data_IF_549583471411
#
_entry.id   IF_549583471411
#
_cell.length_a   1.000
_cell.length_b   1.000
_cell.length_c   1.000
_cell.angle_alpha   90.00
_cell.angle_beta   90.00
_cell.angle_gamma   90.00
#
_symmetry.space_group_name_H-M   'P 1'
#
loop_
_entity.id
_entity.type
_entity.pdbx_description
1 polymer ?
#
# COMPACT_ATOMS: atom_id res chain seq x y z
N UNK A 1 26.71 72.04 22.36
CA UNK A 1 28.20 71.43 21.93
C UNK A 1 28.06 70.71 20.71
N UNK A 2 28.01 71.62 19.45
CA UNK A 2 29.59 71.84 18.87
C UNK A 2 29.49 70.85 17.69
N UNK A 3 28.72 71.20 16.38
CA UNK A 3 30.04 71.14 15.25
C UNK A 3 31.01 70.18 15.16
N UNK A 4 31.53 69.51 13.90
CA UNK A 4 31.17 70.34 12.15
C UNK A 4 31.78 68.71 11.49
N UNK A 5 31.56 69.27 10.30
CA UNK A 5 32.08 68.29 8.91
C UNK A 5 33.88 68.55 8.51
N UNK A 6 34.02 67.95 7.23
CA UNK A 6 35.20 68.55 6.65
C UNK A 6 36.37 67.36 7.07
N UNK A 7 37.17 66.64 6.12
CA UNK A 7 37.76 66.64 4.89
C UNK A 7 38.44 65.19 3.99
N UNK A 8 37.85 65.17 2.55
CA UNK A 8 39.48 64.20 2.17
C UNK A 8 40.60 65.46 1.70
N UNK A 9 41.65 64.98 0.96
CA UNK A 9 41.10 64.09 -0.09
C UNK A 9 42.85 63.32 -0.41
N UNK A 10 43.25 62.48 -1.36
CA UNK A 10 43.93 62.27 -2.63
C UNK A 10 45.44 61.78 -2.49
N UNK A 11 45.50 60.50 -3.03
CA UNK A 11 46.57 60.34 -4.24
C UNK A 11 47.14 59.11 -4.18
N UNK A 12 46.92 58.70 -5.94
CA UNK A 12 47.74 59.04 -6.95
C UNK A 12 47.35 58.11 -7.77
N UNK A 13 47.41 58.57 -9.02
CA UNK A 13 46.95 57.40 -10.32
C UNK A 13 48.48 57.06 -11.09
N UNK A 14 48.08 55.91 -12.16
CA UNK A 14 48.96 55.46 -12.80
C UNK A 14 48.85 54.86 -13.96
N UNK A 15 49.24 55.09 -15.07
CA UNK A 15 48.20 54.29 -16.47
C UNK A 15 49.95 54.66 -17.22
N UNK A 16 49.28 53.62 -18.60
CA UNK A 16 48.14 52.69 -19.18
C UNK A 16 48.71 51.17 -19.23
N UNK A 17 47.51 50.47 -19.69
CA UNK A 17 47.78 49.09 -20.55
C UNK A 17 46.85 48.42 -21.31
N UNK A 18 46.72 48.59 -22.31
CA UNK A 18 45.31 48.48 -23.14
C UNK A 18 45.95 47.05 -23.83
N UNK A 19 44.26 46.09 -23.72
CA UNK A 19 44.18 45.00 -24.73
C UNK A 19 42.80 44.72 -24.71
N UNK A 20 41.86 44.91 -25.59
CA UNK A 20 41.26 44.19 -26.51
C UNK A 20 39.87 43.00 -25.41
N UNK A 21 38.96 43.60 -25.66
CA UNK A 21 37.25 42.22 -25.30
C UNK A 21 37.25 41.36 -26.52
N UNK A 22 36.19 40.23 -26.64
CA UNK A 22 35.25 40.57 -26.96
C UNK A 22 34.31 40.25 -25.83
N UNK A 23 32.71 40.44 -25.84
CA UNK A 23 31.91 40.07 -25.24
C UNK A 23 31.54 39.01 -26.20
N UNK A 24 30.93 37.90 -25.37
CA UNK A 24 30.30 37.04 -25.80
C UNK A 24 28.99 36.40 -24.97
N UNK A 25 27.64 36.54 -25.48
CA UNK A 25 26.30 36.11 -24.94
C UNK A 25 26.33 34.98 -24.47
N UNK A 26 27.15 33.91 -23.56
CA UNK A 26 26.63 32.84 -22.95
C UNK A 26 25.14 33.17 -22.76
N UNK A 27 24.60 32.82 -23.43
CA UNK A 27 22.97 32.37 -23.18
C UNK A 27 22.67 31.27 -22.41
N UNK A 28 22.20 31.87 -21.52
CA UNK A 28 21.52 30.90 -19.93
C UNK A 28 20.70 30.18 -20.86
N UNK A 29 20.77 29.12 -21.93
CA UNK A 29 19.83 28.48 -21.73
C UNK A 29 19.12 27.24 -20.68
N UNK A 30 18.43 27.51 -19.76
CA UNK A 30 17.91 27.42 -18.93
C UNK A 30 18.04 25.34 -19.15
N UNK A 31 18.25 25.21 -19.02
CA UNK A 31 17.97 23.46 -19.40
C UNK A 31 16.66 22.77 -17.81
N UNK A 32 15.69 23.54 -18.89
CA UNK A 32 14.19 23.08 -18.26
C UNK A 32 14.46 21.29 -18.17
N UNK A 33 15.31 20.34 -16.67
CA UNK A 33 14.87 19.37 -16.89
C UNK A 33 13.37 19.14 -16.34
N UNK A 34 13.29 17.92 -17.81
CA UNK A 34 11.39 17.82 -18.03
C UNK A 34 12.05 16.71 -16.72
N UNK A 35 11.62 17.03 -15.21
CA UNK A 35 11.52 15.94 -14.54
C UNK A 35 10.37 14.97 -13.99
N UNK A 36 11.31 14.00 -15.12
CA UNK A 36 10.23 12.66 -15.17
C UNK A 36 10.59 12.37 -13.77
N UNK A 37 9.83 12.66 -12.88
CA UNK A 37 9.11 12.21 -11.50
C UNK A 37 9.35 10.54 -11.62
N UNK A 38 10.15 10.42 -10.67
CA UNK A 38 10.33 8.52 -10.51
C UNK A 38 9.01 8.21 -10.29
N UNK A 39 8.33 6.71 -11.37
CA UNK A 39 7.37 6.78 -10.45
C UNK A 39 7.26 5.62 -9.36
N UNK A 40 6.82 6.86 -8.18
CA UNK A 40 7.06 6.05 -6.63
C UNK A 40 6.46 4.28 -6.81
N UNK A 41 7.21 3.63 -6.39
CA UNK A 41 6.48 2.12 -5.99
C UNK A 41 6.44 2.06 -4.79
N UNK A 42 5.23 1.59 -4.41
CA UNK A 42 4.76 1.18 -3.34
C UNK A 42 4.32 -0.27 -2.96
N UNK A 43 4.54 -0.51 -1.62
CA UNK A 43 3.97 -2.39 -1.39
C UNK A 43 2.29 -2.47 -0.77
N UNK A 44 2.20 -3.01 -0.98
CA UNK A 44 1.09 -4.28 -0.33
C UNK A 44 1.33 -5.48 -0.08
N UNK A 45 0.38 -5.79 1.42
CA UNK A 45 0.63 -7.02 2.14
C UNK A 45 -0.29 -7.51 2.60
N UNK A 46 -0.93 -8.37 1.93
CA UNK A 46 -2.01 -9.60 3.05
C UNK A 46 -1.51 -10.46 4.03
N UNK A 47 -1.99 -10.12 5.49
CA UNK A 47 -1.56 -10.90 6.55
C UNK A 47 -3.32 -11.27 7.33
N UNK A 48 -2.79 -12.70 7.65
CA UNK A 48 -4.17 -13.12 8.48
C UNK A 48 -4.53 -13.10 9.68
N UNK A 49 -5.54 -13.23 10.12
CA UNK A 49 -5.95 -13.08 12.05
C UNK A 49 -6.71 -14.02 11.72
N UNK A 50 -6.69 -15.46 12.71
CA UNK A 50 -7.53 -16.79 12.64
C UNK A 50 -8.60 -16.13 13.88
N UNK A 51 -9.93 -16.10 13.35
CA UNK A 51 -10.75 -15.36 14.51
C UNK A 51 -11.85 -16.47 14.78
N UNK A 52 -11.48 -17.60 15.02
CA UNK A 52 -12.29 -18.86 15.35
C UNK A 52 -13.09 -19.45 14.20
N UNK A 53 -14.25 -19.21 13.61
CA UNK A 53 -14.83 -19.95 12.63
C UNK A 53 -14.78 -18.95 11.47
N UNK A 54 -13.90 -17.59 11.09
CA UNK A 54 -13.90 -16.96 10.03
C UNK A 54 -12.18 -16.71 10.24
N UNK A 55 -11.79 -16.91 8.73
CA UNK A 55 -10.42 -16.15 8.81
C UNK A 55 -10.49 -14.79 8.32
N UNK A 56 -10.06 -13.75 9.27
CA UNK A 56 -10.43 -11.87 9.01
C UNK A 56 -8.55 -12.05 7.95
N UNK A 57 -8.93 -11.63 6.81
CA UNK A 57 -7.57 -11.15 5.94
C UNK A 57 -7.59 -9.54 5.57
N UNK A 58 -6.47 -9.15 5.92
CA UNK A 58 -6.19 -7.53 5.73
C UNK A 58 -5.18 -7.74 4.48
N UNK A 59 -5.18 -6.48 4.05
CA UNK A 59 -4.26 -5.90 2.90
C UNK A 59 -4.30 -4.78 2.97
N UNK A 60 -2.70 -4.26 3.36
CA UNK A 60 -2.66 -3.10 3.63
C UNK A 60 -1.60 -2.85 2.51
N UNK A 61 -1.52 -1.25 2.82
CA UNK A 61 -0.42 -0.64 1.59
C UNK A 61 0.35 0.54 2.31
N UNK A 62 1.99 0.31 2.11
CA UNK A 62 2.66 1.73 2.74
C UNK A 62 3.53 1.64 1.55
N UNK A 63 4.27 3.04 1.53
CA UNK A 63 5.33 3.51 1.44
C UNK A 63 6.58 2.30 1.17
N UNK A 64 7.22 1.90 2.41
CA UNK A 64 7.80 0.94 2.41
C UNK A 64 7.61 -0.45 2.95
N UNK A 65 7.77 -1.54 2.88
CA UNK A 65 7.50 -3.20 3.32
C UNK A 65 8.20 -3.17 4.68
N UNK A 66 9.39 -2.57 4.52
CA UNK A 66 9.89 -3.04 5.89
C UNK A 66 9.12 -2.43 6.90
N UNK A 67 8.63 -1.27 7.02
CA UNK A 67 7.56 -0.25 7.75
C UNK A 67 6.46 -1.08 8.58
N UNK A 68 5.69 -1.22 7.25
CA UNK A 68 4.56 -2.46 7.05
C UNK A 68 4.71 -3.58 7.76
N UNK A 69 6.04 -4.18 7.24
CA UNK A 69 6.27 -5.66 8.39
C UNK A 69 6.90 -5.71 9.89
N UNK A 70 7.23 -4.67 10.38
CA UNK A 70 7.33 -4.44 11.76
C UNK A 70 6.34 -3.47 12.53
N UNK A 71 5.29 -3.21 11.80
CA UNK A 71 4.07 -2.82 12.39
C UNK A 71 3.50 -3.68 13.14
N UNK A 72 2.97 -4.91 11.34
CA UNK A 72 2.46 -6.53 11.61
C UNK A 72 2.55 -7.40 12.61
N UNK A 73 4.46 -6.64 12.52
CA UNK A 73 4.97 -7.93 13.88
C UNK A 73 4.65 -7.85 15.26
N UNK A 74 4.38 -5.88 15.15
CA UNK A 74 4.13 -5.29 16.43
C UNK A 74 2.84 -5.72 17.11
N UNK A 75 1.71 -5.21 15.93
CA UNK A 75 0.46 -4.94 16.67
C UNK A 75 -0.64 -6.36 16.73
N UNK A 76 -0.25 -7.22 15.66
CA UNK A 76 -0.18 -8.36 15.47
C UNK A 76 0.49 -9.65 14.96
N UNK A 77 0.62 -9.79 16.39
CA UNK A 77 2.02 -10.50 16.47
C UNK A 77 1.98 -12.39 16.34
N UNK A 78 0.27 -12.39 16.47
CA UNK A 78 -0.13 -13.86 15.63
C UNK A 78 -0.62 -13.86 14.11
N UNK A 79 -0.67 -12.69 13.21
CA UNK A 79 -0.76 -12.61 12.09
C UNK A 79 0.24 -13.82 11.40
N UNK A 80 -0.33 -14.45 10.59
CA UNK A 80 0.62 -15.49 9.04
C UNK A 80 0.26 -14.16 8.58
N UNK A 81 1.72 -14.20 8.09
CA UNK A 81 2.18 -13.59 6.69
C UNK A 81 1.43 -14.03 5.37
N UNK A 82 1.01 -13.36 4.55
CA UNK A 82 0.23 -13.85 3.08
C UNK A 82 1.04 -12.95 2.14
N UNK A 83 0.76 -13.30 0.71
CA UNK A 83 1.46 -12.66 -0.48
C UNK A 83 1.96 -11.27 0.06
N UNK A 84 2.99 -10.43 -0.65
CA UNK A 84 3.28 -9.30 -0.83
C UNK A 84 3.36 -8.73 -2.48
N UNK A 85 3.20 -7.48 -2.72
CA UNK A 85 3.38 -7.29 -4.27
C UNK A 85 3.63 -6.02 -4.23
N UNK A 86 4.46 -5.69 -5.55
CA UNK A 86 4.82 -4.20 -5.89
C UNK A 86 4.04 -3.30 -6.75
N UNK A 87 3.53 -2.57 -6.62
CA UNK A 87 2.61 -1.52 -7.20
C UNK A 87 2.86 -0.19 -7.77
N UNK A 88 2.48 0.27 -8.30
CA UNK A 88 2.41 1.94 -8.77
C UNK A 88 0.97 2.10 -9.15
N UNK A 89 0.84 3.78 -8.62
CA UNK A 89 -0.34 3.94 -8.78
C UNK A 89 -0.68 5.14 -9.72
N UNK A 90 -1.80 4.38 -11.30
CA UNK A 90 -1.79 5.07 -12.65
C UNK A 90 -1.92 6.66 -12.34
N UNK A 91 -2.46 7.55 -11.24
CA UNK A 91 -2.97 8.25 -11.27
C UNK A 91 -2.20 9.57 -10.42
N UNK A 92 -1.78 10.31 -10.26
CA UNK A 92 -0.82 11.28 -9.04
C UNK A 92 -1.47 11.45 -7.54
N UNK A 93 -3.18 11.55 -7.70
CA UNK A 93 -4.10 11.55 -6.63
C UNK A 93 -4.95 10.12 -6.48
N UNK A 94 -4.51 8.98 -7.26
CA UNK A 94 -5.18 7.89 -6.96
C UNK A 94 -5.07 7.54 -5.97
N UNK A 95 -6.39 6.26 -5.98
CA UNK A 95 -6.54 5.22 -5.41
C UNK A 95 -6.35 3.69 -6.07
N UNK A 96 -6.03 2.92 -5.45
CA UNK A 96 -6.11 1.70 -5.84
C UNK A 96 -7.64 0.98 -5.41
N UNK A 97 -8.32 -0.11 -6.11
CA UNK A 97 -9.06 -0.63 -5.80
C UNK A 97 -9.33 -2.24 -5.65
N UNK A 98 -10.03 -2.52 -5.02
CA UNK A 98 -9.79 -4.36 -4.55
C UNK A 98 -11.02 -5.05 -5.65
N UNK A 99 -11.32 -5.46 -6.72
CA UNK A 99 -12.54 -5.76 -6.58
C UNK A 99 -12.49 -7.23 -6.60
N UNK A 100 -13.69 -7.49 -6.40
CA UNK A 100 -14.44 -8.91 -5.69
C UNK A 100 -15.53 -9.26 -7.02
N UNK A 101 -15.80 -8.13 -7.83
CA UNK A 101 -16.73 -9.28 -9.14
C UNK A 101 -16.49 -9.84 -9.90
N UNK A 102 -14.74 -9.44 -9.86
CA UNK A 102 -13.83 -10.28 -11.05
C UNK A 102 -14.30 -11.61 -11.04
N UNK A 103 -14.04 -12.23 -12.25
CA UNK A 103 -14.56 -13.74 -12.69
C UNK A 103 -13.20 -14.37 -11.82
N UNK A 104 -13.34 -15.63 -11.44
CA UNK A 104 -12.22 -16.73 -10.95
C UNK A 104 -11.97 -17.80 -11.68
N UNK A 105 -11.02 -18.32 -11.88
CA UNK A 105 -10.68 -19.85 -12.79
C UNK A 105 -10.76 -20.77 -11.86
N UNK A 106 -10.78 -20.58 -10.63
CA UNK A 106 -10.91 -21.70 -9.70
C UNK A 106 -12.13 -21.63 -8.83
N UNK A 107 -12.88 -22.74 -8.12
CA UNK A 107 -13.76 -22.82 -8.23
C UNK A 107 -13.85 -22.15 -6.43
N UNK A 108 -15.08 -21.42 -6.65
CA UNK A 108 -15.18 -20.79 -4.64
C UNK A 108 -16.31 -21.37 -3.87
N UNK A 109 -16.92 -22.35 -4.41
CA UNK A 109 -18.03 -22.89 -3.56
C UNK A 109 -17.93 -22.91 -2.48
N UNK A 110 -19.04 -22.74 -1.50
CA UNK A 110 -18.90 -22.58 -0.48
C UNK A 110 -18.25 -21.63 0.36
N UNK A 111 -17.06 -20.90 -0.27
CA UNK A 111 -16.62 -19.71 0.53
C UNK A 111 -17.67 -18.59 0.21
N UNK A 112 -17.82 -17.48 1.30
CA UNK A 112 -17.96 -16.38 1.39
C UNK A 112 -16.86 -15.22 1.86
N UNK A 113 -16.67 -14.41 0.40
CA UNK A 113 -15.42 -13.55 0.52
C UNK A 113 -16.82 -12.59 0.92
N UNK A 114 -16.44 -10.98 1.98
CA UNK A 114 -16.67 -10.30 2.58
C UNK A 114 -15.86 -9.18 2.65
N UNK A 115 -15.53 -7.86 1.99
CA UNK A 115 -15.03 -7.18 2.49
C UNK A 115 -15.87 -6.25 3.27
N UNK A 116 -14.86 -5.55 4.17
CA UNK A 116 -15.69 -4.42 5.34
C UNK A 116 -16.05 -3.00 5.04
N UNK A 117 -15.23 -2.93 3.72
CA UNK A 117 -16.05 -1.35 3.10
C UNK A 117 -16.12 -1.67 1.48
N UNK A 118 -17.14 -0.78 0.98
CA UNK A 118 -17.40 -0.67 0.00
C UNK A 118 -17.51 0.86 -0.95
N UNK A 119 -16.93 0.81 -1.84
CA UNK A 119 -15.53 0.76 -2.46
C UNK A 119 -14.47 -0.07 -1.34
N UNK A 120 -13.81 -0.84 -2.02
CA UNK A 120 -12.70 -1.72 -1.12
C UNK A 120 -11.55 -0.71 -1.49
N UNK A 121 -11.01 0.77 -0.96
CA UNK A 121 -10.17 1.29 -1.85
C UNK A 121 -9.22 2.02 -0.70
N UNK A 122 -7.72 2.19 -1.30
CA UNK A 122 -6.80 2.70 -0.84
C UNK A 122 -6.32 3.75 -1.38
N UNK A 123 -6.42 5.51 -0.40
CA UNK A 123 -5.84 5.96 -1.64
C UNK A 123 -4.62 6.51 -0.82
N UNK A 124 -3.65 7.11 -2.03
CA UNK A 124 -2.37 7.54 -2.33
C UNK A 124 -2.03 8.13 -1.14
N UNK A 125 -2.73 9.38 -1.37
CA UNK A 125 -2.40 10.30 0.45
C UNK A 125 -2.41 9.68 1.41
N UNK A 126 -2.81 8.48 1.70
CA UNK A 126 -3.12 7.92 3.16
C UNK A 126 -2.24 6.91 2.93
N UNK A 127 -1.50 6.21 1.90
CA UNK A 127 -0.76 5.40 2.17
C UNK A 127 0.78 6.06 2.36
N UNK A 128 1.24 7.60 1.15
CA UNK A 128 1.87 8.22 1.93
C UNK A 128 2.01 8.67 2.88
N UNK A 129 1.36 9.27 3.94
CA UNK A 129 1.25 9.64 5.37
C UNK A 129 1.69 8.54 6.83
N UNK A 130 1.65 6.54 6.00
CA UNK A 130 1.78 6.27 7.08
C UNK A 130 3.46 6.23 7.69
N UNK A 131 3.35 6.69 9.13
CA UNK A 131 4.50 7.14 9.64
C UNK A 131 4.47 8.27 10.08
N UNK A 132 3.92 9.30 9.63
CA UNK A 132 3.82 10.37 10.17
C UNK A 132 3.06 10.39 11.59
N UNK A 133 3.08 11.55 12.06
CA UNK A 133 3.17 11.51 13.69
C UNK A 133 1.75 11.63 13.99
N UNK A 134 0.55 11.97 12.72
CA UNK A 134 -0.92 11.43 13.14
C UNK A 134 -1.48 10.70 12.53
N UNK A 135 -0.40 9.44 11.49
CA UNK A 135 -0.84 8.51 10.97
C UNK A 135 -0.17 7.51 11.55
N UNK A 136 -0.27 7.09 12.25
CA UNK A 136 0.86 5.21 12.78
C UNK A 136 0.04 4.53 12.24
N UNK A 137 -0.84 4.36 12.12
CA UNK A 137 -1.52 3.02 11.35
C UNK A 137 -1.26 2.96 9.75
N UNK A 138 -1.29 1.91 9.13
CA UNK A 138 -1.20 1.56 7.60
C UNK A 138 -2.57 1.58 6.80
N UNK A 139 -3.05 2.30 5.99
CA UNK A 139 -4.23 2.04 5.07
C UNK A 139 -4.48 0.85 4.56
N UNK A 140 -5.83 0.46 4.94
CA UNK A 140 -5.69 -1.34 4.97
C UNK A 140 -7.24 -1.52 4.61
N UNK A 141 -7.66 -2.71 3.86
CA UNK A 141 -8.72 -2.83 3.81
C UNK A 141 -8.97 -4.72 4.52
N UNK A 142 -10.48 -4.49 4.93
CA UNK A 142 -10.47 -6.17 5.71
C UNK A 142 -11.55 -6.89 4.90
N UNK A 143 -11.00 -7.89 5.01
CA UNK A 143 -12.44 -9.00 4.31
C UNK A 143 -12.45 -10.14 5.31
N UNK A 144 -13.18 -10.26 5.68
CA UNK A 144 -13.55 -11.79 6.19
C UNK A 144 -14.29 -12.99 5.39
N UNK A 145 -13.43 -14.40 5.31
CA UNK A 145 -13.54 -14.97 4.92
C UNK A 145 -14.14 -16.31 5.72
N UNK A 146 -15.28 -16.85 4.92
CA UNK A 146 -16.23 -18.15 5.58
C UNK A 146 -15.89 -19.12 4.96
N UNK A 147 -15.28 -20.29 5.17
CA UNK A 147 -15.88 -21.81 4.48
C UNK A 147 -17.30 -22.34 5.18
N UNK A 148 -18.32 -22.88 4.11
CA UNK A 148 -19.26 -23.68 5.02
C UNK A 148 -18.69 -25.12 4.97
N UNK A 149 -19.47 -26.39 5.79
CA UNK A 149 -19.24 -27.81 5.37
C UNK A 149 -19.05 -28.34 4.10
N UNK A 150 -19.64 -27.07 3.20
CA UNK A 150 -19.70 -28.40 1.74
C UNK A 150 -18.94 -27.34 0.79
N UNK A 151 -17.80 -26.57 1.11
CA UNK A 151 -17.14 -25.30 0.66
C UNK A 151 -15.75 -26.51 0.29
N UNK A 152 -14.95 -26.31 -1.07
CA UNK A 152 -13.94 -26.56 -1.42
C UNK A 152 -12.75 -26.42 -0.59
N UNK A 153 -11.76 -27.35 -0.55
CA UNK A 153 -10.86 -27.95 0.34
C UNK A 153 -9.93 -26.94 0.70
N UNK A 154 -9.81 -25.98 -0.39
CA UNK A 154 -9.35 -25.19 -0.77
C UNK A 154 -9.86 -23.97 -1.77
N UNK A 155 -9.60 -22.63 -1.06
CA UNK A 155 -9.81 -21.53 -1.49
C UNK A 155 -8.20 -20.96 -1.84
N UNK A 156 -8.94 -20.21 -3.73
CA UNK A 156 -7.60 -19.54 -4.11
C UNK A 156 -8.45 -18.30 -4.75
N UNK A 157 -8.85 -17.59 -4.21
CA UNK A 157 -9.71 -16.35 -4.69
C UNK A 157 -8.57 -15.06 -5.18
N UNK A 158 -8.88 -14.85 -6.11
CA UNK A 158 -8.17 -13.65 -7.38
C UNK A 158 -8.53 -12.52 -7.29
N UNK A 159 -7.98 -11.38 -6.53
CA UNK A 159 -8.75 -10.05 -6.42
C UNK A 159 -7.63 -8.95 -6.84
N UNK A 160 -8.27 -8.86 -8.51
CA UNK A 160 -7.38 -7.73 -9.53
C UNK A 160 -7.11 -6.39 -8.72
N UNK A 161 -6.66 -5.71 -8.26
CA UNK A 161 -5.78 -3.99 -8.22
C UNK A 161 -6.55 -3.41 -9.62
N UNK A 162 -7.75 -2.32 -9.48
CA UNK A 162 -7.88 -1.49 -9.96
C UNK A 162 -6.89 0.11 -9.85
N UNK A 163 -6.74 0.78 -10.59
CA UNK A 163 -5.98 2.17 -9.91
C UNK A 163 -4.76 2.24 -9.94
N UNK A 164 -3.70 0.80 -10.30
CA UNK A 164 -2.43 0.62 -10.81
C UNK A 164 -1.98 1.13 -12.34
N UNK A 165 -0.75 1.03 -12.09
CA UNK A 165 -0.10 1.45 -12.95
C UNK A 165 0.03 0.21 -14.23
N UNK A 166 0.70 -0.92 -13.45
CA UNK A 166 0.67 -2.09 -14.12
C UNK A 166 -0.33 -3.39 -13.26
N UNK A 167 -1.18 -3.83 -14.39
CA UNK A 167 -2.49 -4.41 -13.91
C UNK A 167 -1.37 -5.99 -12.42
N UNK A 168 -2.16 -6.07 -11.75
CA UNK A 168 -1.61 -6.76 -10.68
C UNK A 168 -3.03 -7.68 -9.64
N UNK A 169 -2.99 -8.72 -9.50
CA UNK A 169 -3.81 -9.61 -8.74
C UNK A 169 -2.97 -9.84 -7.44
N UNK A 170 -4.11 -9.75 -6.36
CA UNK A 170 -4.14 -10.13 -5.35
C UNK A 170 -4.87 -12.03 -4.91
N UNK A 171 -3.78 -12.59 -4.26
CA UNK A 171 -4.79 -14.03 -4.10
C UNK A 171 -4.61 -14.37 -2.66
N UNK A 172 -5.88 -14.29 -2.40
CA UNK A 172 -6.50 -14.92 -0.70
C UNK A 172 -6.57 -16.60 -0.89
N UNK A 173 -5.68 -17.17 -0.31
CA UNK A 173 -5.68 -18.51 -0.29
C UNK A 173 -5.89 -18.85 1.69
N UNK A 174 -6.73 -19.91 1.49
CA UNK A 174 -7.36 -20.30 2.48
C UNK A 174 -7.71 -22.19 2.32
N UNK A 175 -7.76 -22.94 3.68
CA UNK A 175 -7.95 -24.32 3.72
C UNK A 175 -8.81 -24.59 4.60
N UNK A 176 -9.84 -25.15 4.17
CA UNK A 176 -11.12 -25.78 5.07
C UNK A 176 -10.89 -26.54 6.52
N UNK A 177 -10.42 -25.39 7.75
CA UNK A 177 -9.87 -26.45 8.75
C UNK A 177 -11.53 -27.01 9.13
N UNK A 178 -10.74 -28.49 9.12
CA UNK A 178 -11.99 -29.75 9.16
C UNK A 178 -11.66 -29.96 10.51
N UNK A 179 -10.84 -29.98 11.13
CA UNK A 179 -11.00 -30.12 12.82
C UNK A 179 -11.85 -29.60 13.78
N UNK A 180 -12.57 -28.68 13.46
CA UNK A 180 -14.39 -28.42 13.90
C UNK A 180 -15.10 -28.53 14.18
N UNK A 181 -15.46 -29.39 12.52
CA UNK A 181 -16.34 -29.73 12.03
C UNK A 181 -16.32 -31.33 12.40
N UNK A 182 -15.04 -32.00 12.51
CA UNK A 182 -14.87 -33.41 13.01
C UNK A 182 -15.75 -33.32 14.72
N UNK A 183 -15.05 -32.12 15.26
CA UNK A 183 -15.68 -32.75 16.52
C UNK A 183 -16.88 -32.03 16.62
N UNK A 184 -17.76 -31.59 15.94
CA UNK A 184 -19.04 -31.12 16.28
C UNK A 184 -19.94 -32.28 15.42
N UNK A 185 -19.56 -33.17 14.76
CA UNK A 185 -20.05 -34.56 14.15
C UNK A 185 -19.72 -35.75 15.26
N UNK A 186 -18.75 -35.22 16.30
CA UNK A 186 -18.78 -36.82 17.09
C UNK A 186 -19.48 -36.17 18.39
N UNK A 187 -19.96 -34.88 18.42
CA UNK A 187 -20.48 -34.48 19.70
C UNK A 187 -22.09 -34.64 19.70
N UNK A 188 -22.56 -34.89 18.07
CA UNK A 188 -23.97 -34.99 18.02
C UNK A 188 -24.56 -36.68 18.65
N UNK A 189 -25.81 -36.60 19.01
CA UNK A 189 -25.86 -38.21 19.45
C UNK A 189 -26.43 -39.12 17.80
N UNK A 190 -26.31 -40.19 17.96
CA UNK A 190 -26.69 -40.84 17.11
C UNK A 190 -28.24 -40.63 16.44
N UNK A 191 -28.60 -40.38 14.92
CA UNK A 191 -29.97 -40.45 14.66
C UNK A 191 -30.79 -41.42 15.28
N UNK A 192 -32.07 -40.76 15.50
CA UNK A 192 -32.92 -42.34 16.60
C UNK A 192 -33.00 -43.20 15.21
N UNK A 193 -33.09 -44.43 15.54
CA UNK A 193 -33.81 -45.72 14.61
C UNK A 193 -34.76 -45.43 14.68
N UNK A 194 -35.16 -46.07 12.91
CA UNK A 194 -36.41 -46.42 11.87
C UNK A 194 -37.42 -46.78 12.93
N UNK A 195 -38.41 -45.96 12.78
CA UNK A 195 -39.52 -46.13 13.60
C UNK A 195 -40.09 -47.58 12.49
N UNK A 196 -40.71 -48.55 13.35
CA UNK A 196 -40.77 -50.27 12.69
C UNK A 196 -42.49 -50.07 12.91
#
# INVERSE_FOLDING_TARGET
STTKETSLPTNTASVAGSTTTPNTDHANKVLQSTGVKEATTYAGLIYYEEKGVEDLVTFAAARDLNALIEFIKSDFPRAERGQHVYFRFKDNDGCIELKFDAPQDEPVTGWKIKPHMKPCRLHRCDVNRFGETNYPLPPCCLISVYGSPDAVPTLHYSIPLEGVADPVSLYIRRSLQRILLLLQQILLPPPPPPLM
#
